data_IF_852492633246
#
_entry.id   IF_852492633246
#
_cell.length_a   1.000
_cell.length_b   1.000
_cell.length_c   1.000
_cell.angle_alpha   90.00
_cell.angle_beta   90.00
_cell.angle_gamma   90.00
#
_symmetry.space_group_name_H-M   'P 1'
#
loop_
_entity.id
_entity.type
_entity.pdbx_description
1 polymer ?
#
# COMPACT_ATOMS: atom_id res chain seq x y z
N UNK A 1 7.18 30.17 -0.92
CA UNK A 1 5.88 29.93 -0.60
C UNK A 1 5.05 28.48 -1.35
N UNK A 2 5.01 28.87 -2.65
CA UNK A 2 4.02 27.92 -3.27
C UNK A 2 4.49 26.26 -2.88
N UNK A 3 5.79 25.76 -2.87
CA UNK A 3 6.41 24.72 -2.89
C UNK A 3 6.13 24.32 -1.41
N UNK A 4 6.67 24.96 -0.44
CA UNK A 4 6.60 24.64 1.25
C UNK A 4 4.84 24.51 1.52
N UNK A 5 4.24 24.65 0.97
CA UNK A 5 2.54 24.20 1.10
C UNK A 5 2.46 23.16 0.35
N UNK A 6 2.42 23.14 -0.89
CA UNK A 6 2.54 21.37 -1.20
C UNK A 6 3.07 20.37 -0.28
N UNK A 7 4.20 20.24 0.08
CA UNK A 7 5.34 19.65 0.93
C UNK A 7 4.46 19.63 2.32
N UNK A 8 4.20 20.28 3.01
CA UNK A 8 2.85 20.28 4.31
C UNK A 8 1.88 19.44 4.04
N UNK A 9 1.07 19.87 2.55
CA UNK A 9 -0.22 19.20 2.36
C UNK A 9 -0.05 17.67 1.84
N UNK A 10 1.13 17.26 1.16
CA UNK A 10 1.54 15.82 0.96
C UNK A 10 2.39 14.94 2.22
N UNK A 11 2.59 15.98 2.95
CA UNK A 11 3.05 15.16 4.95
C UNK A 11 1.96 14.85 5.23
N UNK A 12 1.01 15.31 5.35
CA UNK A 12 -0.29 15.44 5.93
C UNK A 12 -1.36 14.25 5.44
N UNK A 13 -1.76 14.43 4.27
CA UNK A 13 -1.93 13.20 3.76
C UNK A 13 -1.49 11.89 3.66
N UNK A 14 0.02 12.22 3.46
CA UNK A 14 0.84 11.12 3.38
C UNK A 14 0.54 10.15 4.92
N UNK A 15 0.92 10.84 5.75
CA UNK A 15 0.61 10.65 7.74
C UNK A 15 -0.67 9.94 7.61
N UNK A 16 -2.29 10.37 7.15
CA UNK A 16 -3.46 10.34 7.19
C UNK A 16 -2.98 8.43 6.24
N UNK A 17 -2.60 8.36 5.12
CA UNK A 17 -2.51 7.18 4.39
C UNK A 17 -1.76 6.40 4.94
N UNK A 18 -0.65 6.61 5.55
CA UNK A 18 0.36 5.94 6.04
C UNK A 18 -0.59 4.90 7.44
N UNK A 19 -1.36 5.67 7.98
CA UNK A 19 -2.11 4.92 9.47
C UNK A 19 -3.28 3.91 8.42
N UNK A 20 -3.75 4.55 7.84
CA UNK A 20 -4.46 3.54 6.58
C UNK A 20 -4.34 2.14 6.63
N UNK A 21 -3.20 3.00 5.43
CA UNK A 21 -2.23 1.67 5.01
C UNK A 21 -1.71 0.63 6.43
N UNK A 22 -1.09 1.47 6.86
CA UNK A 22 -1.01 0.15 8.22
C UNK A 22 -2.14 -0.49 8.96
N UNK A 23 -3.65 -0.30 9.21
CA UNK A 23 -4.54 -1.25 9.22
C UNK A 23 -4.93 -1.41 8.38
N UNK A 24 -5.02 -1.56 7.02
CA UNK A 24 -5.21 -2.22 5.76
C UNK A 24 -4.27 -3.82 5.66
N UNK A 25 -2.98 -3.16 5.69
CA UNK A 25 -1.85 -4.25 5.83
C UNK A 25 -2.10 -5.52 6.96
N UNK A 26 -2.56 -4.74 8.14
CA UNK A 26 -3.06 -5.58 9.26
C UNK A 26 -3.76 -6.67 8.75
N UNK A 27 -5.29 -5.99 7.90
CA UNK A 27 -6.59 -6.75 7.93
C UNK A 27 -6.30 -7.53 6.82
N UNK A 28 -5.04 -7.35 6.07
CA UNK A 28 -4.21 -8.42 5.15
C UNK A 28 -3.79 -10.24 5.72
N UNK A 29 -2.95 -9.12 6.68
CA UNK A 29 -2.29 -10.32 7.47
C UNK A 29 -2.91 -11.37 8.23
N UNK A 30 -4.32 -11.18 8.47
CA UNK A 30 -5.54 -11.70 9.10
C UNK A 30 -5.83 -12.97 8.42
N UNK A 31 -5.61 -12.85 6.80
CA UNK A 31 -6.00 -14.33 6.09
C UNK A 31 -4.57 -15.06 6.31
N UNK A 32 -3.65 -15.23 7.37
CA UNK A 32 -3.17 -16.05 7.33
C UNK A 32 -3.89 -17.17 8.76
N UNK A 33 -4.68 -16.60 9.05
CA UNK A 33 -5.81 -17.06 9.82
C UNK A 33 -6.97 -17.86 9.27
N UNK A 34 -6.78 -17.25 7.69
CA UNK A 34 -8.04 -18.04 6.93
C UNK A 34 -8.86 -16.62 6.56
N UNK A 35 -9.33 -17.14 4.90
CA UNK A 35 -10.20 -16.01 4.40
C UNK A 35 -11.59 -15.39 5.32
N UNK A 36 -12.07 -16.39 6.36
CA UNK A 36 -13.07 -15.46 7.24
C UNK A 36 -12.67 -14.82 8.35
N UNK A 37 -11.69 -15.03 8.92
CA UNK A 37 -11.38 -14.37 9.84
C UNK A 37 -10.59 -12.67 9.14
N UNK A 38 -10.29 -12.50 7.89
CA UNK A 38 -9.75 -11.77 7.20
C UNK A 38 -10.88 -10.67 6.83
N UNK A 39 -12.70 -11.43 6.18
CA UNK A 39 -13.11 -10.53 6.35
C UNK A 39 -14.30 -9.78 7.32
N UNK A 40 -14.26 -11.07 8.27
CA UNK A 40 -14.37 -10.49 9.80
C UNK A 40 -13.72 -9.20 9.93
N UNK A 41 -12.39 -9.17 10.23
CA UNK A 41 -12.09 -8.18 10.80
C UNK A 41 -11.99 -7.09 9.35
N UNK A 42 -12.34 -7.44 8.19
CA UNK A 42 -12.67 -6.31 7.00
C UNK A 42 -13.55 -5.52 7.54
N UNK A 43 -14.75 -6.43 7.85
CA UNK A 43 -16.34 -5.84 8.35
C UNK A 43 -16.44 -4.99 9.35
N UNK A 44 -15.79 -5.43 10.34
CA UNK A 44 -15.45 -4.55 11.62
C UNK A 44 -14.68 -2.81 11.34
N UNK A 45 -13.66 -3.13 10.62
CA UNK A 45 -12.92 -1.86 9.63
C UNK A 45 -13.56 -0.81 9.12
N UNK A 46 -14.67 -1.63 8.10
CA UNK A 46 -15.41 -0.70 7.17
C UNK A 46 -16.56 -0.06 7.88
N UNK A 47 -16.68 -0.55 9.17
CA UNK A 47 -17.72 0.61 9.70
C UNK A 47 -17.14 1.77 10.06
N UNK A 48 -16.15 1.65 10.43
CA UNK A 48 -15.30 2.98 10.63
C UNK A 48 -14.99 3.73 9.05
N UNK A 49 -14.03 2.76 8.33
CA UNK A 49 -13.41 3.87 7.04
C UNK A 49 -14.37 3.53 5.79
N UNK A 50 -15.42 3.26 6.00
CA UNK A 50 -16.30 3.36 4.74
C UNK A 50 -17.62 4.16 5.46
N UNK A 51 -17.74 4.97 6.25
CA UNK A 51 -18.63 6.01 6.82
C UNK A 51 -18.08 6.98 5.58
N UNK A 52 -19.33 7.76 4.93
CA UNK A 52 -19.01 9.06 3.67
C UNK A 52 -18.07 9.97 4.52
N UNK A 53 -17.82 10.59 5.71
CA UNK A 53 -17.22 11.25 6.09
C UNK A 53 -15.71 10.96 5.43
N UNK A 54 -14.96 9.73 6.39
CA UNK A 54 -14.01 9.28 6.07
C UNK A 54 -13.47 8.58 4.76
N UNK A 55 -14.24 7.79 4.44
CA UNK A 55 -14.06 7.62 2.71
C UNK A 55 -13.66 8.67 1.61
N UNK A 56 -14.35 10.04 1.80
CA UNK A 56 -14.19 10.99 0.88
C UNK A 56 -12.75 11.46 1.71
N UNK A 57 -12.11 11.61 2.70
CA UNK A 57 -11.06 12.03 3.53
C UNK A 57 -10.08 11.12 3.07
N UNK A 58 -10.22 10.01 2.88
CA UNK A 58 -8.85 8.87 2.11
C UNK A 58 -9.06 8.90 0.86
N UNK A 59 -10.07 9.26 -0.12
CA UNK A 59 -10.27 9.24 -1.59
C UNK A 59 -9.15 10.77 -2.02
N UNK A 60 -9.98 11.98 -1.09
CA UNK A 60 -8.64 13.24 -1.03
C UNK A 60 -7.88 13.12 -0.82
N UNK A 61 -6.89 12.34 0.46
CA UNK A 61 -6.23 12.22 0.44
C UNK A 61 -5.01 11.56 -0.35
N UNK A 62 -5.91 10.25 -1.07
CA UNK A 62 -5.04 9.68 -2.13
C UNK A 62 -4.81 10.41 -3.23
N UNK A 63 -5.70 11.44 -3.34
CA UNK A 63 -5.90 12.11 -4.85
C UNK A 63 -4.73 13.20 -4.66
N UNK A 64 -4.68 13.89 -3.43
CA UNK A 64 -3.58 15.09 -2.89
C UNK A 64 -2.42 14.24 -3.02
N UNK A 65 -1.86 12.98 -2.21
CA UNK A 65 -0.64 11.95 -2.74
C UNK A 65 -0.18 11.80 -4.39
N UNK A 66 -0.84 11.51 -5.11
CA UNK A 66 -0.90 11.26 -6.45
C UNK A 66 0.05 12.72 -7.06
N UNK A 67 -1.02 13.25 -6.91
CA UNK A 67 -0.70 14.77 -7.33
C UNK A 67 0.47 15.48 -7.18
N UNK A 68 0.18 15.85 -5.94
CA UNK A 68 1.66 16.55 -4.97
C UNK A 68 2.86 15.77 -5.13
N UNK A 69 2.85 14.30 -4.64
CA UNK A 69 4.09 13.15 -5.34
C UNK A 69 4.34 13.52 -6.37
N UNK A 70 3.35 13.63 -7.72
CA UNK A 70 4.37 13.26 -9.15
C UNK A 70 4.81 15.02 -9.01
N UNK A 71 3.67 15.72 -8.81
CA UNK A 71 4.73 17.78 -8.77
C UNK A 71 5.77 17.46 -8.35
N UNK A 72 5.76 17.18 -6.86
CA UNK A 72 7.18 17.27 -6.15
C UNK A 72 8.44 16.51 -6.97
N UNK A 73 8.11 15.28 -7.55
CA UNK A 73 9.14 14.80 -8.72
C UNK A 73 9.67 15.42 -9.69
N UNK A 74 8.62 16.16 -10.45
CA UNK A 74 9.06 16.83 -12.06
C UNK A 74 9.45 17.71 -10.98
N UNK A 75 9.52 18.62 -9.98
CA UNK A 75 10.72 19.51 -9.11
C UNK A 75 11.90 19.39 -9.09
N UNK A 76 12.36 17.94 -8.81
CA UNK A 76 13.20 17.32 -8.09
C UNK A 76 14.01 16.95 -8.86
N UNK A 77 13.55 16.28 -10.38
CA UNK A 77 14.33 15.00 -11.05
C UNK A 77 15.68 15.33 -11.81
N UNK A 78 15.85 16.84 -12.22
CA UNK A 78 17.21 17.16 -12.20
C UNK A 78 18.41 16.80 -11.50
N UNK A 79 17.92 16.65 -10.01
CA UNK A 79 19.22 16.57 -9.24
C UNK A 79 19.51 15.49 -9.14
N UNK A 80 20.72 15.17 -8.56
CA UNK A 80 21.61 14.04 -8.68
C UNK A 80 21.15 13.08 -7.41
N UNK A 81 20.61 11.79 -6.97
CA UNK A 81 20.34 11.14 -6.32
C UNK A 81 20.48 9.95 -6.04
N UNK A 82 21.33 9.32 -4.76
CA UNK A 82 21.46 8.31 -4.52
C UNK A 82 21.04 7.67 -2.91
N UNK A 83 21.41 6.04 -3.05
CA UNK A 83 20.72 5.63 -1.96
C UNK A 83 19.15 5.67 -1.51
N UNK A 84 19.19 6.10 -0.40
CA UNK A 84 17.67 6.04 -0.09
C UNK A 84 16.93 7.37 -0.31
N UNK A 85 17.35 8.29 -1.08
CA UNK A 85 17.08 9.14 -1.57
C UNK A 85 16.16 9.33 -2.92
N UNK A 86 17.00 8.03 -3.78
CA UNK A 86 17.01 7.31 -4.77
C UNK A 86 16.05 6.78 -4.92
N UNK A 87 15.58 5.64 -3.24
CA UNK A 87 14.80 4.61 -2.87
C UNK A 87 13.59 5.78 -2.88
N UNK A 88 13.58 6.84 -2.40
CA UNK A 88 11.79 7.78 -1.94
C UNK A 88 11.32 8.00 -3.54
N UNK A 89 12.30 8.04 -4.38
CA UNK A 89 11.87 8.30 -5.52
C UNK A 89 11.03 7.65 -6.25
N UNK A 90 11.80 6.36 -6.46
CA UNK A 90 11.09 5.54 -7.18
C UNK A 90 9.83 4.42 -6.10
N UNK A 91 9.62 4.49 -5.15
CA UNK A 91 9.04 3.85 -4.28
C UNK A 91 7.37 4.81 -5.05
N UNK A 92 8.09 6.39 -4.32
CA UNK A 92 6.93 7.27 -4.37
C UNK A 92 6.08 7.21 -5.57
N UNK A 93 6.88 6.93 -7.17
CA UNK A 93 6.43 7.11 -8.29
C UNK A 93 5.87 5.54 -8.61
N UNK A 94 6.13 4.53 -7.76
CA UNK A 94 5.72 3.36 -7.96
C UNK A 94 4.32 2.92 -7.26
N UNK A 95 3.77 3.81 -5.75
CA UNK A 95 2.69 3.94 -5.01
C UNK A 95 2.06 5.10 -5.42
N UNK A 96 2.14 5.76 -6.37
CA UNK A 96 1.24 7.02 -7.11
C UNK A 96 0.85 6.01 -8.60
N UNK A 97 1.52 5.39 -9.33
CA UNK A 97 0.84 4.38 -10.09
C UNK A 97 0.07 3.27 -9.64
N UNK A 98 0.40 2.67 -8.43
CA UNK A 98 -0.41 1.58 -7.57
C UNK A 98 -1.19 2.16 -7.29
N UNK A 99 -1.58 3.41 -6.62
CA UNK A 99 -3.10 4.12 -6.18
C UNK A 99 -3.85 4.66 -7.24
N UNK A 100 -3.50 4.39 -8.13
CA UNK A 100 -4.11 5.06 -9.63
C UNK A 100 -5.28 3.58 -10.13
N UNK A 101 -4.17 2.71 -9.81
CA UNK A 101 -4.22 1.64 -10.34
C UNK A 101 -5.20 0.51 -9.57
N UNK A 102 -5.10 0.75 -8.45
CA UNK A 102 -5.66 -0.66 -7.22
C UNK A 102 -6.82 -0.11 -6.64
N UNK A 103 -6.91 2.07 -6.47
CA UNK A 103 -8.01 1.97 -6.10
C UNK A 103 -9.30 2.35 -7.49
N UNK A 104 -8.82 2.18 -8.28
CA UNK A 104 -9.91 2.43 -9.46
C UNK A 104 -10.60 1.36 -9.49
N UNK A 105 -9.86 -0.17 -9.17
CA UNK A 105 -10.31 -1.38 -9.56
C UNK A 105 -11.10 -1.73 -8.49
N UNK A 106 -10.93 -0.89 -7.27
CA UNK A 106 -12.08 -1.43 -5.77
C UNK A 106 -13.30 -0.42 -5.89
N UNK A 107 -12.67 0.58 -6.54
CA UNK A 107 -14.23 1.48 -7.30
C UNK A 107 -14.55 1.25 -7.83
N UNK A 108 -14.06 0.07 -8.91
CA UNK A 108 -14.88 -0.48 -10.15
C UNK A 108 -15.46 -1.57 -9.29
N UNK A 109 -15.16 -2.42 -8.80
CA UNK A 109 -15.82 -3.56 -8.59
C UNK A 109 -17.10 -3.26 -7.52
N UNK A 110 -16.91 -2.02 -6.88
CA UNK A 110 -18.41 -1.91 -6.26
C UNK A 110 -19.13 -1.31 -6.69
N UNK A 111 -18.63 -0.39 -8.03
CA UNK A 111 -20.09 0.65 -8.52
C UNK A 111 -20.28 0.15 -9.29
N UNK A 112 -19.42 -0.73 -10.80
CA UNK A 112 -19.41 -0.92 -11.89
C UNK A 112 -19.90 -2.43 -11.61
N UNK A 113 -19.15 -3.35 -11.50
CA UNK A 113 -19.48 -4.38 -11.10
C UNK A 113 -20.40 -5.64 -10.04
N UNK A 114 -20.81 -4.66 -9.06
CA UNK A 114 -21.27 -4.66 -8.15
C UNK A 114 -20.99 -5.52 -6.84
N UNK A 115 -19.84 -5.69 -7.14
CA UNK A 115 -19.07 -6.76 -5.97
C UNK A 115 -18.75 -6.36 -4.97
N UNK A 116 -18.65 -7.09 -3.35
CA UNK A 116 -18.29 -7.25 -2.41
C UNK A 116 -16.92 -6.79 -2.30
N UNK A 117 -16.04 -6.01 -2.18
CA UNK A 117 -14.40 -5.89 -2.50
C UNK A 117 -13.59 -6.49 -1.42
N UNK A 118 -13.92 -7.51 -1.34
CA UNK A 118 -13.36 -8.21 0.00
C UNK A 118 -12.00 -9.30 -0.43
N UNK A 119 -11.82 -10.26 0.64
CA UNK A 119 -11.13 -11.27 0.35
C UNK A 119 -11.17 -11.98 -0.88
N UNK A 120 -11.58 -12.63 -1.53
CA UNK A 120 -11.58 -12.92 -2.80
C UNK A 120 -11.64 -11.98 -3.84
N UNK A 121 -12.11 -10.88 -4.12
CA UNK A 121 -11.68 -9.98 -4.68
C UNK A 121 -10.19 -9.32 -5.13
N UNK A 122 -9.97 -9.52 -3.65
CA UNK A 122 -8.06 -9.41 -3.95
C UNK A 122 -7.66 -10.38 -4.19
N UNK A 123 -7.79 -11.61 -3.76
CA UNK A 123 -7.04 -12.82 -3.82
C UNK A 123 -7.20 -13.72 -5.10
N UNK A 124 -8.58 -12.86 -5.84
CA UNK A 124 -8.79 -13.80 -7.00
C UNK A 124 -7.13 -13.62 -7.96
N UNK A 125 -6.89 -12.36 -8.23
CA UNK A 125 -5.82 -12.23 -9.03
C UNK A 125 -4.23 -12.91 -8.47
N UNK A 126 -4.22 -13.78 -6.96
CA UNK A 126 -2.78 -13.74 -7.18
C UNK A 126 -3.41 -15.89 -6.98
N UNK A 127 -4.51 -16.01 -6.98
CA UNK A 127 -4.76 -17.34 -7.12
C UNK A 127 -5.28 -18.01 -8.15
N UNK A 128 -4.91 -17.11 -9.45
CA UNK A 128 -5.18 -17.69 -10.78
C UNK A 128 -4.63 -17.48 -11.81
N UNK A 129 -3.69 -18.46 -12.44
CA UNK A 129 -2.66 -18.38 -13.62
C UNK A 129 -3.31 -18.13 -15.08
N UNK A 130 -2.75 -17.50 -15.96
CA UNK A 130 -1.46 -16.85 -15.62
C UNK A 130 -1.69 -15.15 -14.94
N UNK A 131 -2.71 -14.97 -14.52
CA UNK A 131 -2.84 -13.62 -14.16
C UNK A 131 -2.25 -13.28 -12.64
N UNK A 132 -1.99 -14.13 -11.49
CA UNK A 132 -1.04 -14.39 -10.67
C UNK A 132 0.27 -13.83 -10.90
N UNK A 133 0.91 -13.74 -12.66
CA UNK A 133 2.05 -13.67 -13.17
C UNK A 133 2.33 -12.11 -12.94
N UNK A 134 1.04 -11.10 -13.23
CA UNK A 134 1.22 -9.76 -12.72
C UNK A 134 0.75 -9.54 -11.13
N UNK A 135 -0.63 -10.13 -10.95
CA UNK A 135 -0.46 -9.71 -9.46
C UNK A 135 0.30 -9.56 -8.01
N UNK A 136 1.25 -11.22 -8.55
CA UNK A 136 2.22 -11.23 -7.44
C UNK A 136 2.94 -10.07 -7.38
N UNK A 137 3.84 -9.58 -8.40
CA UNK A 137 4.96 -8.44 -8.46
C UNK A 137 4.12 -7.18 -8.34
N UNK A 138 2.79 -6.81 -8.94
CA UNK A 138 2.16 -5.84 -8.39
C UNK A 138 1.85 -5.55 -6.73
N UNK A 139 0.85 -6.06 -6.37
CA UNK A 139 1.01 -6.46 -4.94
C UNK A 139 1.92 -6.57 -4.33
N UNK A 140 3.18 -7.31 -4.31
CA UNK A 140 4.49 -7.30 -3.75
C UNK A 140 5.29 -6.05 -3.51
N UNK A 141 5.33 -5.50 -4.96
CA UNK A 141 6.15 -4.38 -5.07
C UNK A 141 5.32 -2.87 -4.17
N UNK A 142 3.96 -3.52 -4.42
CA UNK A 142 3.56 -1.95 -3.45
C UNK A 142 3.51 -1.84 -1.97
N UNK A 143 3.94 -3.35 -1.40
CA UNK A 143 3.95 -3.20 -0.26
C UNK A 143 5.46 -3.01 -0.11
N UNK A 144 6.62 -3.58 -0.71
CA UNK A 144 7.93 -3.18 -0.89
C UNK A 144 8.15 -1.48 -0.59
N UNK A 145 7.43 -0.86 -1.78
CA UNK A 145 7.10 0.75 -1.79
C UNK A 145 6.75 1.08 -1.14
N UNK A 146 5.68 0.93 -0.29
CA UNK A 146 5.02 1.64 1.21
C UNK A 146 6.17 1.20 2.59
N UNK A 147 6.87 0.49 2.65
CA UNK A 147 7.79 0.57 3.46
C UNK A 147 9.31 0.94 2.93
N UNK A 148 9.38 0.82 1.55
CA UNK A 148 10.72 1.24 0.82
C UNK A 148 10.61 3.04 1.33
N UNK A 149 9.26 3.92 0.62
CA UNK A 149 8.95 5.06 1.14
C UNK A 149 9.01 5.65 2.69
N UNK A 150 8.45 5.02 3.68
CA UNK A 150 8.89 5.11 4.89
C UNK A 150 10.28 4.75 5.18
N UNK A 151 10.89 4.22 5.04
CA UNK A 151 12.35 4.15 5.19
C UNK A 151 13.43 4.69 4.90
N UNK A 152 13.02 5.33 3.53
CA UNK A 152 13.75 6.46 2.83
C UNK A 152 13.17 7.53 3.40
N UNK A 153 12.13 7.99 4.16
CA UNK A 153 11.62 9.36 4.60
C UNK A 153 12.25 9.14 6.21
N UNK A 154 12.17 8.08 6.81
CA UNK A 154 12.88 7.60 8.16
C UNK A 154 14.68 8.42 7.83
N UNK A 155 14.97 7.64 7.00
CA UNK A 155 16.64 7.53 6.86
C UNK A 155 17.02 9.28 6.67
N UNK A 156 16.09 9.83 6.00
CA UNK A 156 16.56 11.53 5.54
C UNK A 156 15.71 12.56 6.71
N UNK A 157 15.06 12.07 7.51
CA UNK A 157 14.45 13.24 8.71
C UNK A 157 14.88 12.64 10.21
N UNK A 158 15.32 11.33 10.16
CA UNK A 158 15.96 11.00 11.68
C UNK A 158 17.53 11.65 11.72
N UNK A 159 17.87 11.88 13.20
CA UNK A 159 19.27 12.03 13.29
C UNK A 159 19.87 11.67 14.46
N UNK A 160 18.95 10.29 14.67
CA UNK A 160 19.49 9.94 16.58
C UNK A 160 19.59 8.66 16.11
N UNK A 161 20.69 7.72 16.83
CA UNK A 161 20.19 6.26 16.61
C UNK A 161 19.27 6.02 17.78
N UNK A 162 18.25 4.88 17.83
CA UNK A 162 17.07 4.45 18.79
C UNK A 162 17.69 3.02 19.25
N UNK A 163 17.80 2.25 20.57
CA UNK A 163 18.24 1.06 20.72
C UNK A 163 19.38 0.83 20.13
N UNK A 164 20.65 1.62 20.36
CA UNK A 164 21.68 1.01 19.91
C UNK A 164 22.12 1.09 18.18
N UNK A 165 21.29 0.65 17.61
CA UNK A 165 20.94 1.39 15.90
C UNK A 165 21.44 2.43 14.94
N UNK A 166 21.86 2.56 14.15
CA UNK A 166 21.99 3.30 13.26
C UNK A 166 20.80 3.80 13.10
N UNK A 167 20.78 5.09 12.20
CA UNK A 167 20.00 5.54 11.34
C UNK A 167 19.60 4.95 10.05
N UNK A 168 20.87 4.53 9.22
CA UNK A 168 20.78 3.32 8.36
C UNK A 168 20.32 2.13 9.19
N UNK A 169 20.79 1.42 10.27
CA UNK A 169 20.64 0.27 10.34
C UNK A 169 18.77 0.20 10.99
N UNK A 170 18.10 0.95 11.58
CA UNK A 170 16.98 1.02 11.53
C UNK A 170 16.22 1.01 10.41
N UNK A 171 16.53 2.06 9.23
CA UNK A 171 15.96 2.23 7.85
C UNK A 171 15.85 0.68 7.17
N UNK A 172 16.94 -0.34 7.03
CA UNK A 172 17.08 -1.30 6.71
C UNK A 172 16.40 -2.38 7.26
N UNK A 173 16.22 -2.36 8.54
CA UNK A 173 15.06 -3.14 9.67
C UNK A 173 13.78 -2.39 8.81
N UNK A 174 13.25 -1.44 8.68
CA UNK A 174 11.99 -1.08 8.53
C UNK A 174 11.43 -1.83 6.72
N UNK A 175 12.77 -1.80 6.08
CA UNK A 175 13.04 -2.66 4.89
C UNK A 175 12.70 -4.12 5.00
N UNK A 176 13.56 -4.41 5.66
CA UNK A 176 13.12 -6.10 6.43
C UNK A 176 11.38 -6.57 6.58
N UNK A 177 11.43 -5.41 7.66
CA UNK A 177 10.12 -5.71 7.78
C UNK A 177 8.96 -5.84 6.51
N UNK A 178 9.01 -4.73 6.03
CA UNK A 178 8.07 -4.88 4.63
C UNK A 178 8.89 -6.11 3.82
N UNK A 179 9.41 -6.67 3.65
CA UNK A 179 9.75 -7.69 3.11
C UNK A 179 8.82 -9.16 3.84
N UNK A 180 9.33 -8.88 5.38
CA UNK A 180 8.63 -10.01 6.11
C UNK A 180 6.82 -10.14 5.65
N UNK A 181 6.29 -8.78 5.99
CA UNK A 181 5.03 -8.49 5.67
C UNK A 181 4.14 -8.87 4.36
N UNK A 182 5.04 -8.43 3.42
CA UNK A 182 4.42 -9.14 1.97
C UNK A 182 4.42 -10.45 1.94
N UNK A 183 5.89 -11.08 2.37
CA UNK A 183 5.55 -12.71 2.76
C UNK A 183 4.26 -13.19 3.07
N UNK A 184 4.41 -12.81 4.09
CA UNK A 184 3.34 -13.11 4.98
C UNK A 184 1.82 -12.89 4.69
N UNK A 185 1.60 -11.52 4.21
CA UNK A 185 0.54 -11.67 3.79
C UNK A 185 0.21 -12.06 2.00
N UNK A 186 1.56 -12.61 1.12
CA UNK A 186 1.49 -13.27 -0.23
C UNK A 186 1.04 -14.75 0.52
N UNK A 187 1.58 -15.47 1.47
CA UNK A 187 1.29 -16.87 2.12
C UNK A 187 0.13 -16.52 3.29
N UNK A 188 -0.73 -15.99 3.34
CA UNK A 188 -2.26 -15.83 4.14
C UNK A 188 -2.97 -15.59 2.73
N UNK A 189 -3.26 -14.67 1.52
CA UNK A 189 -3.59 -14.47 0.79
C UNK A 189 -4.04 -15.22 -0.50
N UNK A 190 -2.46 -16.21 -0.51
CA UNK A 190 -2.43 -17.91 -1.69
C UNK A 190 -3.37 -18.95 -0.67
N UNK A 191 -3.80 -18.94 -0.03
CA UNK A 191 -3.84 -20.48 0.81
C UNK A 191 -2.83 -21.02 1.15
N UNK A 192 -1.74 -20.41 1.79
CA UNK A 192 -0.13 -21.04 2.39
C UNK A 192 0.04 -21.46 1.01
N UNK A 193 0.07 -20.51 0.07
CA UNK A 193 0.48 -20.92 -1.97
C UNK A 193 0.01 -22.16 -1.90
N UNK A 194 -1.11 -23.38 -1.33
CA UNK A 194 -2.18 -23.95 -1.99
C UNK A 194 -2.97 -23.58 -3.42
N UNK A 195 -3.16 -22.42 -3.41
CA UNK A 195 -4.24 -21.74 -4.07
C UNK A 195 -5.89 -21.56 -2.92
N UNK A 196 -6.08 -20.45 -3.22
CA UNK A 196 -7.42 -20.12 -2.41
C UNK A 196 -8.61 -20.36 -3.36
N UNK A 197 -9.60 -21.08 -3.45
CA UNK A 197 -10.61 -21.31 -3.72
C UNK A 197 -11.44 -19.91 -3.99
N UNK A 198 -11.73 -19.62 -5.03
CA UNK A 198 -12.03 -18.63 -5.54
C UNK A 198 -13.69 -18.88 -6.00
N UNK A 199 -14.65 -18.17 -5.42
CA UNK A 199 -16.08 -18.32 -5.27
C UNK A 199 -16.25 -17.29 -6.95
N UNK A 200 -17.21 -18.16 -7.32
CA UNK A 200 -18.20 -17.80 -9.03
C UNK A 200 -17.82 -16.12 -9.81
N UNK A 201 -18.34 -15.69 -8.98
CA UNK A 201 -18.79 -14.11 -8.87
C UNK A 201 -17.37 -13.43 -9.03
N UNK A 202 -15.96 -13.95 -8.30
CA UNK A 202 -14.67 -13.47 -7.93
C UNK A 202 -14.28 -13.65 -9.47
N UNK A 203 -14.00 -14.74 -10.36
CA UNK A 203 -13.46 -14.75 -11.51
C UNK A 203 -13.92 -14.00 -12.45
N UNK A 204 -12.83 -12.75 -12.43
CA UNK A 204 -13.29 -12.01 -13.40
C UNK A 204 -11.93 -12.46 -14.26
N UNK A 205 -11.53 -13.66 -14.70
CA UNK A 205 -10.47 -13.87 -15.64
C UNK A 205 -10.67 -15.58 -16.04
#
# INVERSE_FOLDING_TARGET
MKEIRIRKIHFASGLTLSVFIGIHLMNHLASIAGSERHIELMKMLRNFYRTPIIEFLLFAAVLVQISSGIRLFLLKRKINKVGFELLHIYTGLYLAAFLVIHVSAVVAGRFILHLDTNFYFGAAGLNSFPVNLFFIPYYGLAILSFFGHIAAIHHCKLKNAIWGLSVNGQSKAILILGALVMLLILYGMTNRFMGAIIPEEYRLY
#
